data_IF_852258383366
#
_entry.id   IF_852258383366
#
_cell.length_a   1.000
_cell.length_b   1.000
_cell.length_c   1.000
_cell.angle_alpha   90.00
_cell.angle_beta   90.00
_cell.angle_gamma   90.00
#
_symmetry.space_group_name_H-M   'P 1'
#
loop_
_entity.id
_entity.type
_entity.pdbx_description
1 polymer ?
#
# COMPACT_ATOMS: atom_id res chain seq x y z
N UNK A 1 41.42 19.29 -57.12
CA UNK A 1 40.58 17.81 -57.31
C UNK A 1 40.56 17.40 -55.99
N UNK A 2 40.81 18.07 -54.83
CA UNK A 2 40.58 17.42 -53.23
C UNK A 2 39.64 17.60 -52.56
N UNK A 3 38.15 19.38 -53.05
CA UNK A 3 37.38 19.54 -52.17
C UNK A 3 35.81 18.68 -52.75
N UNK A 4 36.46 17.63 -54.00
CA UNK A 4 35.13 17.58 -54.59
C UNK A 4 34.79 15.81 -53.61
N UNK A 5 36.07 15.62 -53.10
CA UNK A 5 36.10 14.05 -52.36
C UNK A 5 35.05 14.02 -51.37
N UNK A 6 35.07 15.18 -50.43
CA UNK A 6 34.70 15.85 -49.47
C UNK A 6 32.96 15.98 -49.25
N UNK A 7 32.47 16.39 -50.87
CA UNK A 7 31.30 17.22 -50.72
C UNK A 7 30.44 16.24 -51.30
N UNK A 8 31.36 14.54 -51.26
CA UNK A 8 30.09 13.60 -51.86
C UNK A 8 30.45 12.37 -50.47
N UNK A 9 31.03 12.72 -49.79
CA UNK A 9 31.39 11.70 -48.26
C UNK A 9 30.75 12.57 -47.13
N UNK A 10 30.24 13.79 -46.86
CA UNK A 10 29.68 14.31 -46.16
C UNK A 10 28.06 14.11 -46.00
N UNK A 11 27.33 13.44 -47.41
CA UNK A 11 25.96 12.65 -46.86
C UNK A 11 25.44 11.11 -46.78
N UNK A 12 26.38 10.63 -47.14
CA UNK A 12 26.31 8.99 -46.79
C UNK A 12 26.55 8.90 -45.24
N UNK A 13 28.00 9.41 -44.67
CA UNK A 13 28.70 9.13 -43.23
C UNK A 13 26.67 9.80 -42.84
N UNK A 14 26.48 10.67 -42.80
CA UNK A 14 25.61 11.68 -42.22
C UNK A 14 24.32 10.42 -42.18
N UNK A 15 23.75 9.94 -43.29
CA UNK A 15 22.55 9.05 -43.43
C UNK A 15 22.52 7.35 -42.63
N UNK A 16 24.32 7.09 -42.69
CA UNK A 16 24.44 6.10 -41.39
C UNK A 16 24.47 6.17 -40.46
N UNK A 17 25.14 7.72 -39.78
CA UNK A 17 25.05 7.82 -38.61
C UNK A 17 23.41 7.84 -38.34
N UNK A 18 22.32 8.99 -39.29
CA UNK A 18 20.81 8.56 -39.14
C UNK A 18 20.29 7.51 -38.56
N UNK A 19 20.30 6.57 -39.45
CA UNK A 19 20.17 5.27 -39.19
C UNK A 19 20.49 4.18 -37.90
N UNK A 20 22.15 4.58 -37.67
CA UNK A 20 22.13 3.86 -37.06
C UNK A 20 21.75 4.70 -35.34
N UNK A 21 21.64 5.42 -35.15
CA UNK A 21 21.41 6.47 -34.09
C UNK A 21 19.72 5.97 -33.97
N UNK A 22 18.90 5.48 -35.40
CA UNK A 22 17.50 5.31 -35.21
C UNK A 22 17.73 3.93 -34.92
N UNK A 23 18.32 3.01 -35.03
CA UNK A 23 18.74 1.81 -34.24
C UNK A 23 19.26 2.07 -33.05
N UNK A 24 19.73 2.60 -32.35
CA UNK A 24 20.30 2.48 -31.08
C UNK A 24 19.37 3.46 -30.11
N UNK A 25 18.38 3.95 -30.79
CA UNK A 25 17.12 4.68 -29.60
C UNK A 25 15.98 3.32 -29.90
N UNK A 26 15.87 2.77 -30.79
CA UNK A 26 15.07 1.79 -30.37
C UNK A 26 15.06 0.57 -29.99
N UNK A 27 16.38 0.16 -29.71
CA UNK A 27 17.05 -0.64 -29.00
C UNK A 27 17.00 -0.15 -27.59
N UNK A 28 17.31 1.18 -27.53
CA UNK A 28 17.09 1.90 -25.61
C UNK A 28 15.79 1.67 -25.67
N UNK A 29 14.89 2.23 -26.61
CA UNK A 29 13.38 1.99 -25.72
C UNK A 29 13.12 0.44 -25.56
N UNK A 30 12.90 -0.68 -26.40
CA UNK A 30 13.11 -1.34 -25.87
C UNK A 30 13.68 -2.21 -24.46
N UNK A 31 14.71 -1.74 -24.09
CA UNK A 31 15.64 -2.05 -23.17
C UNK A 31 14.66 -1.35 -21.97
N UNK A 32 14.14 -0.08 -22.01
CA UNK A 32 13.49 0.84 -21.14
C UNK A 32 12.35 0.16 -21.31
N UNK A 33 11.36 -0.19 -21.86
CA UNK A 33 9.97 -0.75 -21.79
C UNK A 33 10.27 -2.34 -21.20
N UNK A 34 11.15 -2.96 -21.41
CA UNK A 34 10.90 -4.21 -20.94
C UNK A 34 11.41 -3.97 -19.20
N UNK A 35 12.52 -3.33 -18.84
CA UNK A 35 12.98 -2.59 -17.77
C UNK A 35 11.50 -2.24 -16.75
N UNK A 36 10.67 -1.51 -17.24
CA UNK A 36 9.33 -0.59 -16.72
C UNK A 36 8.84 -1.73 -16.71
N UNK A 37 8.36 -2.90 -17.18
CA UNK A 37 7.57 -3.59 -17.25
C UNK A 37 8.02 -4.70 -15.68
N UNK A 38 9.16 -5.19 -15.54
CA UNK A 38 10.21 -5.19 -14.06
C UNK A 38 9.52 -4.70 -13.32
N UNK A 39 10.29 -3.72 -13.10
CA UNK A 39 9.69 -2.40 -12.45
C UNK A 39 8.18 -2.81 -11.74
N UNK A 40 7.42 -2.81 -13.11
CA UNK A 40 5.65 -2.57 -12.39
C UNK A 40 5.06 -3.90 -12.24
N UNK A 41 5.65 -4.82 -12.46
CA UNK A 41 5.31 -6.03 -11.74
C UNK A 41 5.95 -6.29 -10.45
N UNK A 42 7.39 -5.93 -10.19
CA UNK A 42 8.00 -5.75 -8.47
C UNK A 42 7.31 -5.15 -7.35
N UNK A 43 6.57 -3.56 -8.29
CA UNK A 43 5.73 -2.25 -7.42
C UNK A 43 4.37 -3.26 -7.31
N UNK A 44 3.72 -3.71 -8.02
CA UNK A 44 2.43 -5.14 -8.22
C UNK A 44 2.60 -5.46 -6.90
N UNK A 45 3.94 -6.49 -7.08
CA UNK A 45 3.77 -7.27 -5.77
C UNK A 45 3.71 -7.18 -4.43
N UNK A 46 4.55 -5.84 -4.47
CA UNK A 46 4.67 -4.85 -3.30
C UNK A 46 3.49 -4.44 -2.77
N UNK A 47 2.93 -3.68 -3.65
CA UNK A 47 1.18 -3.31 -3.41
C UNK A 47 0.07 -4.19 -2.84
N UNK A 48 0.18 -5.67 -3.67
CA UNK A 48 -0.57 -6.64 -2.94
C UNK A 48 -0.09 -7.23 -1.66
N UNK A 49 1.24 -6.88 -1.40
CA UNK A 49 1.82 -7.54 0.38
C UNK A 49 1.25 -6.57 1.51
N UNK A 50 1.50 -5.18 0.59
CA UNK A 50 1.44 -4.08 1.61
C UNK A 50 -0.10 -4.06 1.91
N UNK A 51 -0.69 -3.89 0.79
CA UNK A 51 -2.56 -4.02 0.98
C UNK A 51 -3.15 -5.46 1.88
N UNK A 52 -2.45 -6.39 2.03
CA UNK A 52 -2.60 -7.71 2.88
C UNK A 52 -2.17 -7.24 3.82
N UNK A 53 -1.09 -6.82 4.23
CA UNK A 53 -0.95 -6.53 5.77
C UNK A 53 -1.13 -5.54 6.20
N UNK A 54 -1.91 -4.11 5.60
CA UNK A 54 -3.07 -3.06 5.96
C UNK A 54 -3.89 -3.72 6.51
N UNK A 55 -4.76 -4.42 5.49
CA UNK A 55 -6.09 -5.30 5.84
C UNK A 55 -5.63 -5.84 6.90
N UNK A 56 -4.93 -7.19 7.36
CA UNK A 56 -4.88 -7.53 8.57
C UNK A 56 -4.94 -6.71 9.58
N UNK A 57 -3.69 -5.58 9.34
CA UNK A 57 -3.72 -4.87 10.83
C UNK A 57 -4.63 -3.79 11.18
N UNK A 58 -5.28 -3.58 10.03
CA UNK A 58 -6.83 -2.70 10.10
C UNK A 58 -7.39 -3.60 10.79
N UNK A 59 -8.02 -4.78 10.18
CA UNK A 59 -8.73 -5.91 10.68
C UNK A 59 -8.71 -6.40 12.07
N UNK A 60 -7.10 -6.08 13.06
CA UNK A 60 -6.57 -6.45 14.03
C UNK A 60 -6.59 -5.27 15.16
N UNK A 61 -6.95 -3.87 14.65
CA UNK A 61 -7.43 -3.06 15.14
C UNK A 61 -9.08 -2.72 15.17
N UNK A 62 -9.46 -3.27 14.34
CA UNK A 62 -11.26 -2.69 14.58
C UNK A 62 -11.52 -4.12 15.16
N UNK A 63 -10.86 -5.52 15.82
CA UNK A 63 -11.26 -6.03 16.54
C UNK A 63 -10.72 -5.70 18.24
N UNK A 64 -9.66 -4.83 18.37
CA UNK A 64 -9.15 -4.29 19.76
C UNK A 64 -10.23 -3.66 19.91
N UNK A 65 -10.89 -2.67 19.04
CA UNK A 65 -11.98 -1.53 19.31
C UNK A 65 -13.10 -2.16 19.44
N UNK A 66 -13.23 -2.86 19.42
CA UNK A 66 -14.61 -3.75 19.37
C UNK A 66 -14.91 -4.50 20.54
N UNK A 67 -13.30 -4.79 21.02
CA UNK A 67 -13.17 -5.76 22.68
C UNK A 67 -13.32 -4.42 23.80
N UNK A 68 -12.54 -3.24 23.10
CA UNK A 68 -12.78 -2.22 24.40
C UNK A 68 -14.08 -1.90 24.42
N UNK A 69 -14.65 -1.75 23.52
CA UNK A 69 -16.21 -1.26 23.24
C UNK A 69 -16.97 -2.42 24.60
N UNK A 70 -17.08 -3.51 23.83
CA UNK A 70 -17.35 -4.75 24.44
C UNK A 70 -16.84 -5.09 26.24
N UNK A 71 -15.85 -4.45 26.32
CA UNK A 71 -15.60 -4.45 28.09
C UNK A 71 -16.01 -3.50 28.64
N UNK A 72 -16.22 -2.01 27.92
CA UNK A 72 -16.57 -0.74 28.81
C UNK A 72 -18.02 -1.31 29.02
N UNK A 73 -18.69 -1.80 27.80
CA UNK A 73 -20.53 -2.21 28.15
C UNK A 73 -20.37 -3.32 28.66
N UNK A 74 -19.81 -3.93 29.58
CA UNK A 74 -19.50 -5.55 29.75
C UNK A 74 -19.36 -4.95 31.06
N UNK A 75 -18.44 -3.76 31.77
CA UNK A 75 -18.24 -3.03 32.71
C UNK A 75 -19.42 -2.58 33.58
N UNK A 76 -20.48 -1.71 32.32
CA UNK A 76 -21.41 -0.90 32.41
C UNK A 76 -22.86 -1.76 32.95
N UNK A 77 -22.45 -3.09 32.33
CA UNK A 77 -23.63 -4.08 32.54
C UNK A 77 -23.47 -5.06 33.35
N UNK A 78 -22.47 -5.05 34.30
CA UNK A 78 -22.38 -6.12 35.15
C UNK A 78 -23.16 -5.64 36.78
N UNK A 79 -24.15 -6.35 36.99
CA UNK A 79 -24.14 -6.31 38.37
C UNK A 79 -23.90 -7.03 39.39
N UNK A 80 -23.14 -6.06 40.39
CA UNK A 80 -22.57 -6.54 41.48
C UNK A 80 -23.42 -7.08 42.46
N UNK A 81 -23.40 -8.28 42.10
CA UNK A 81 -24.60 -8.88 43.25
C UNK A 81 -23.48 -8.87 44.69
N UNK A 82 -23.32 -8.09 45.35
CA UNK A 82 -22.57 -7.88 46.68
C UNK A 82 -23.55 -8.52 47.58
N UNK A 83 -22.95 -9.98 48.23
CA UNK A 83 -23.79 -10.67 49.36
C UNK A 83 -23.17 -9.85 50.37
N UNK A 84 -24.68 -8.83 50.90
CA UNK A 84 -24.27 -8.30 52.38
C UNK A 84 -24.69 -9.06 53.67
N UNK A 85 -24.19 -10.11 53.71
CA UNK A 85 -24.75 -11.10 54.72
C UNK A 85 -25.90 -11.66 54.78
N UNK A 86 -26.39 -13.01 54.98
CA UNK A 86 -27.92 -13.41 55.25
C UNK A 86 -28.05 -14.13 53.88
N UNK A 87 -29.37 -14.18 53.69
CA UNK A 87 -30.00 -15.06 52.47
C UNK A 87 -30.62 -14.01 51.65
N UNK A 88 -30.26 -12.88 51.16
CA UNK A 88 -30.42 -11.82 50.68
C UNK A 88 -29.29 -11.22 49.65
N UNK A 89 -29.51 -11.77 48.21
CA UNK A 89 -28.56 -11.20 47.33
C UNK A 89 -29.70 -9.78 46.88
N UNK A 90 -28.63 -8.88 47.00
CA UNK A 90 -28.89 -7.58 45.98
C UNK A 90 -27.67 -6.97 44.57
N UNK A 91 -28.67 -6.83 43.63
CA UNK A 91 -28.23 -6.18 42.39
C UNK A 91 -28.39 -5.04 42.18
N UNK A 92 -27.05 -3.88 42.97
CA UNK A 92 -26.78 -2.94 42.36
C UNK A 92 -26.15 -2.45 40.82
N UNK A 93 -26.81 -2.42 40.23
CA UNK A 93 -26.24 -1.70 38.88
C UNK A 93 -26.35 -0.20 38.59
N UNK A 94 -25.30 0.30 39.05
CA UNK A 94 -24.65 1.64 38.84
C UNK A 94 -24.80 2.09 36.97
N UNK A 95 -25.97 3.41 36.81
CA UNK A 95 -25.91 3.65 35.43
C UNK A 95 -25.42 4.66 35.48
N UNK A 96 -23.99 4.89 34.50
CA UNK A 96 -23.53 6.46 34.58
C UNK A 96 -23.51 7.39 33.95
N UNK A 97 -25.10 6.93 33.20
CA UNK A 97 -25.55 8.06 32.17
C UNK A 97 -26.89 8.58 32.98
N UNK A 98 -26.21 9.14 33.90
CA UNK A 98 -27.30 10.73 34.25
C UNK A 98 -25.86 11.75 34.59
N UNK A 99 -25.74 12.49 33.27
CA UNK A 99 -24.79 13.31 33.42
C UNK A 99 -24.16 13.94 31.73
N UNK A 100 -25.04 14.44 31.45
CA UNK A 100 -25.19 15.15 29.81
C UNK A 100 -24.87 14.82 28.12
#
# INVERSE_FOLDING_TARGET
MVREFARKHGPALRSLSAVGGALATAAAVAIGAVLAVFFAATVVVIAVMASALLALAGLALRAKRARAHRNDSANDGVIEARNLGGHHWVAYGWNERQGR
#
